data_IF_762038773592
#
_entry.id   IF_762038773592
#
_cell.length_a   1.000
_cell.length_b   1.000
_cell.length_c   1.000
_cell.angle_alpha   90.00
_cell.angle_beta   90.00
_cell.angle_gamma   90.00
#
_symmetry.space_group_name_H-M   'P 1'
#
loop_
_entity.id
_entity.type
_entity.pdbx_description
1 polymer ?
#
# COMPACT_ATOMS: atom_id res chain seq x y z
N UNK A 1 7.11 21.87 -13.97
CA UNK A 1 6.48 20.74 -13.30
C UNK A 1 4.89 21.10 -12.44
N UNK A 2 3.92 20.54 -13.49
CA UNK A 2 2.63 21.05 -12.41
C UNK A 2 2.50 20.44 -11.11
N UNK A 3 2.43 21.15 -10.14
CA UNK A 3 1.77 20.18 -8.55
C UNK A 3 0.23 19.63 -8.70
N UNK A 4 0.70 18.84 -7.64
CA UNK A 4 0.04 17.62 -7.38
C UNK A 4 -1.69 18.08 -7.65
N UNK A 5 -2.02 19.40 -7.25
CA UNK A 5 -3.48 20.16 -6.94
C UNK A 5 -4.08 20.47 -8.74
N UNK A 6 -2.73 20.95 -9.40
CA UNK A 6 -2.88 21.22 -10.32
C UNK A 6 -2.93 20.31 -11.77
N UNK A 7 -2.89 19.06 -11.20
CA UNK A 7 -2.87 17.85 -12.20
C UNK A 7 -4.10 17.36 -11.40
N UNK A 8 -5.19 17.51 -10.26
CA UNK A 8 -6.28 16.81 -9.97
C UNK A 8 -7.08 17.85 -10.01
N UNK A 9 -7.08 19.44 -10.57
CA UNK A 9 -8.31 19.65 -11.13
C UNK A 9 -7.98 19.73 -12.59
N UNK A 10 -7.07 19.51 -13.19
CA UNK A 10 -7.01 19.09 -14.70
C UNK A 10 -8.01 17.77 -14.98
N UNK A 11 -7.68 16.90 -13.76
CA UNK A 11 -8.39 15.70 -14.21
C UNK A 11 -9.87 15.56 -13.68
N UNK A 12 -10.23 16.67 -12.67
CA UNK A 12 -11.49 16.92 -12.16
C UNK A 12 -12.48 16.60 -13.53
N UNK A 13 -12.49 17.03 -14.09
CA UNK A 13 -13.52 17.20 -15.19
C UNK A 13 -13.99 16.07 -16.12
N UNK A 14 -12.75 14.78 -16.17
CA UNK A 14 -13.00 13.89 -16.74
C UNK A 14 -13.57 13.08 -15.43
N UNK A 15 -14.23 13.03 -14.53
CA UNK A 15 -14.73 11.95 -13.16
C UNK A 15 -16.30 12.21 -13.31
N UNK A 16 -16.72 11.41 -13.05
CA UNK A 16 -18.39 11.36 -12.61
C UNK A 16 -17.90 11.94 -11.12
N UNK A 17 -19.44 12.67 -10.70
CA UNK A 17 -19.80 13.41 -9.60
C UNK A 17 -19.50 12.27 -8.43
N UNK A 18 -20.27 11.03 -8.67
CA UNK A 18 -20.19 9.78 -8.03
C UNK A 18 -18.93 9.34 -7.60
N UNK A 19 -18.15 9.18 -8.56
CA UNK A 19 -16.65 8.99 -8.53
C UNK A 19 -16.12 9.59 -8.10
N UNK A 20 -16.59 10.48 -7.94
CA UNK A 20 -15.10 12.05 -7.23
C UNK A 20 -15.50 11.93 -5.61
N UNK A 21 -16.66 11.72 -5.01
CA UNK A 21 -17.52 11.32 -4.09
C UNK A 21 -16.88 10.41 -3.34
N UNK A 22 -17.09 9.26 -3.65
CA UNK A 22 -16.76 7.95 -3.59
C UNK A 22 -15.06 8.12 -3.29
N UNK A 23 -14.36 8.57 -3.98
CA UNK A 23 -13.15 8.65 -4.45
C UNK A 23 -12.55 9.67 -2.37
N UNK A 24 -13.21 10.60 -2.41
CA UNK A 24 -13.21 11.01 -1.48
C UNK A 24 -13.43 10.48 -0.02
N UNK A 25 -14.87 9.96 0.14
CA UNK A 25 -15.23 9.17 0.71
C UNK A 25 -13.88 8.06 1.92
N UNK A 26 -13.06 7.21 0.56
CA UNK A 26 -12.58 6.50 0.74
C UNK A 26 -11.19 7.26 1.27
N UNK A 27 -10.94 8.02 0.93
CA UNK A 27 -9.28 8.89 1.27
C UNK A 27 -9.51 9.06 2.45
N UNK A 28 -10.13 9.54 3.07
CA UNK A 28 -11.09 9.44 4.47
C UNK A 28 -10.93 9.01 5.74
N UNK A 29 -10.82 7.67 5.22
CA UNK A 29 -10.63 6.39 5.82
C UNK A 29 -9.46 5.48 5.63
N UNK A 30 -8.37 5.88 4.81
CA UNK A 30 -6.90 5.22 4.62
C UNK A 30 -6.52 5.81 6.02
N UNK A 31 -5.68 5.11 7.18
CA UNK A 31 -4.78 4.77 7.74
C UNK A 31 -2.94 4.59 7.46
N UNK A 32 -2.36 5.18 7.97
CA UNK A 32 -0.88 5.22 8.62
C UNK A 32 -0.63 4.59 9.39
N UNK A 33 -1.77 4.70 10.74
CA UNK A 33 -1.77 3.97 12.04
C UNK A 33 -1.57 2.58 12.56
N UNK A 34 -1.65 2.19 11.50
CA UNK A 34 -1.11 0.53 11.14
C UNK A 34 -0.48 0.16 9.73
N UNK A 35 0.28 -0.98 9.84
CA UNK A 35 0.84 -1.19 8.86
C UNK A 35 1.54 -2.66 8.74
N UNK A 36 1.76 -3.66 7.76
CA UNK A 36 1.81 -5.06 7.92
C UNK A 36 3.57 -4.91 7.14
N UNK A 37 4.62 -5.67 7.89
CA UNK A 37 5.37 -6.11 7.12
C UNK A 37 5.24 -7.75 7.03
N UNK A 38 5.77 -8.49 5.92
CA UNK A 38 6.19 -9.71 5.23
C UNK A 38 7.43 -9.62 4.84
N UNK A 39 8.08 -11.17 5.52
CA UNK A 39 9.33 -11.98 4.66
C UNK A 39 8.69 -12.35 3.90
N UNK A 40 9.84 -13.32 2.95
CA UNK A 40 10.09 -13.77 1.71
C UNK A 40 8.51 -14.50 1.32
N UNK A 41 7.79 -13.38 0.51
CA UNK A 41 6.67 -13.70 0.38
C UNK A 41 6.54 -14.33 -1.39
N UNK A 42 6.72 -15.33 -1.63
CA UNK A 42 7.83 -16.13 -2.66
C UNK A 42 5.89 -16.61 -3.24
N UNK A 43 4.86 -16.18 -3.01
CA UNK A 43 3.98 -16.98 -3.80
C UNK A 43 2.96 -15.57 -4.50
N UNK A 44 2.96 -15.50 -5.62
CA UNK A 44 2.46 -13.92 -6.19
C UNK A 44 1.15 -14.08 -5.48
N UNK A 45 0.41 -15.13 -5.25
CA UNK A 45 -1.28 -15.62 -5.27
C UNK A 45 -1.16 -14.93 -3.57
N UNK A 46 -0.46 -15.08 -2.53
CA UNK A 46 0.01 -14.72 -1.06
C UNK A 46 -0.02 -13.35 -1.20
N UNK A 47 0.79 -12.71 -2.09
CA UNK A 47 0.88 -11.12 -2.27
C UNK A 47 -0.15 -10.35 -2.85
N UNK A 48 -0.54 -10.72 -3.79
CA UNK A 48 -1.94 -10.35 -4.22
C UNK A 48 -3.12 -10.57 -3.08
N UNK A 49 -3.16 -11.49 -1.95
CA UNK A 49 -4.07 -11.67 -0.97
C UNK A 49 -3.91 -10.79 -0.27
N UNK A 50 -2.97 -10.64 0.66
CA UNK A 50 -2.56 -9.68 1.42
C UNK A 50 -2.49 -8.15 0.91
N UNK A 51 -2.08 -7.97 -0.16
CA UNK A 51 -2.37 -6.55 -0.80
C UNK A 51 -3.67 -6.65 -1.25
N UNK A 52 -4.71 -6.96 -1.25
CA UNK A 52 -6.22 -6.72 -1.03
C UNK A 52 -6.77 -7.16 0.63
N UNK A 53 -6.12 -7.78 1.28
CA UNK A 53 -6.57 -7.09 2.79
C UNK A 53 -6.20 -5.71 3.27
N UNK A 54 -4.94 -5.59 2.73
CA UNK A 54 -4.37 -4.25 3.30
C UNK A 54 -5.32 -2.88 2.71
N UNK A 55 -5.54 -3.28 1.53
CA UNK A 55 -6.55 -2.07 0.89
C UNK A 55 -8.07 -1.93 1.03
N UNK A 56 -8.35 -3.31 1.50
CA UNK A 56 -9.86 -3.42 2.48
C UNK A 56 -10.13 -2.84 3.72
N UNK A 57 -8.93 -3.15 4.68
CA UNK A 57 -8.61 -2.39 5.63
C UNK A 57 -8.57 -0.73 5.71
N UNK A 58 -7.88 -0.43 4.84
CA UNK A 58 -7.92 1.32 4.96
C UNK A 58 -6.38 0.91 4.63
N UNK A 59 -5.41 0.61 4.76
CA UNK A 59 -4.05 0.56 5.40
C UNK A 59 -3.10 1.15 3.63
N UNK A 60 -2.75 2.58 4.50
CA UNK A 60 -2.11 3.13 3.34
C UNK A 60 -0.70 2.42 2.71
N UNK A 61 -0.28 1.82 3.54
CA UNK A 61 1.13 1.02 2.83
C UNK A 61 1.59 -0.21 3.68
N UNK A 62 1.99 -1.16 2.79
CA UNK A 62 2.57 -2.18 3.78
C UNK A 62 3.89 -2.49 3.29
N UNK A 63 4.58 -3.48 3.94
CA UNK A 63 6.23 -3.80 3.77
C UNK A 63 6.60 -5.39 3.20
N UNK A 64 7.38 -4.97 2.22
CA UNK A 64 7.84 -6.42 2.36
C UNK A 64 9.04 -6.50 1.48
N UNK A 65 10.04 -7.20 2.25
CA UNK A 65 11.29 -7.36 2.78
C UNK A 65 11.50 -8.98 2.31
N UNK A 66 12.72 -8.70 0.78
CA UNK A 66 13.01 -9.91 0.09
C UNK A 66 14.47 -9.74 -0.23
N UNK A 67 15.00 -10.55 0.45
CA UNK A 67 16.71 -10.66 0.36
C UNK A 67 17.04 -11.50 -0.72
N UNK A 68 16.27 -12.55 -1.27
CA UNK A 68 16.99 -13.33 -2.14
C UNK A 68 15.61 -13.65 -3.78
N UNK A 69 14.31 -12.99 -3.74
CA UNK A 69 13.62 -12.96 -4.70
C UNK A 69 12.51 -11.65 -4.99
N UNK A 70 12.41 -11.74 -6.16
CA UNK A 70 12.28 -10.15 -6.91
C UNK A 70 10.73 -10.12 -6.08
N UNK A 71 9.86 -9.45 -5.41
CA UNK A 71 8.68 -9.39 -5.49
C UNK A 71 8.00 -8.71 -6.61
N UNK A 72 7.37 -10.05 -7.01
CA UNK A 72 6.25 -9.57 -8.20
C UNK A 72 4.83 -9.83 -8.19
N UNK A 73 3.96 -8.53 -8.49
CA UNK A 73 2.67 -8.71 -8.39
C UNK A 73 2.29 -8.28 -9.94
N UNK A 74 1.39 -9.54 -9.93
CA UNK A 74 0.80 -9.27 -11.25
C UNK A 74 -0.05 -8.00 -11.22
N UNK A 75 -0.41 -6.89 -11.75
CA UNK A 75 -1.07 -5.90 -11.86
C UNK A 75 -2.71 -5.90 -12.08
N UNK A 76 -2.72 -7.53 -12.82
CA UNK A 76 -4.06 -7.78 -13.05
C UNK A 76 -4.65 -8.31 -12.37
N UNK A 77 -3.96 -9.50 -11.17
CA UNK A 77 -4.78 -9.82 -10.32
C UNK A 77 -4.56 -9.20 -8.85
N UNK A 78 -4.10 -7.86 -9.02
CA UNK A 78 -4.58 -7.30 -8.03
C UNK A 78 -5.81 -6.28 -8.00
N UNK A 79 -6.71 -6.22 -8.80
CA UNK A 79 -7.90 -6.01 -9.22
C UNK A 79 -8.06 -4.22 -8.65
N UNK A 80 -6.99 -3.37 -8.86
CA UNK A 80 -6.67 -2.26 -9.14
C UNK A 80 -6.20 -1.83 -7.28
N UNK A 81 -6.04 -2.81 -6.46
CA UNK A 81 -5.49 -2.34 -5.09
C UNK A 81 -4.42 -1.85 -5.28
N UNK A 82 -3.59 -2.11 -5.99
CA UNK A 82 -2.22 -1.93 -6.12
C UNK A 82 -1.74 -0.45 -6.79
N UNK A 83 -3.06 0.32 -6.83
CA UNK A 83 -3.07 1.88 -7.13
C UNK A 83 -3.40 2.62 -5.79
N UNK A 84 -3.80 2.15 -4.85
CA UNK A 84 -4.25 2.54 -3.28
C UNK A 84 -2.93 2.45 -2.47
N UNK A 85 -2.63 0.82 -2.45
CA UNK A 85 -1.54 0.94 -1.21
C UNK A 85 -0.29 1.13 -1.49
N UNK A 86 0.49 1.70 -1.06
CA UNK A 86 1.87 1.55 -1.14
C UNK A 86 2.92 0.44 -0.74
N UNK A 87 3.74 0.18 -1.59
CA UNK A 87 4.41 -1.41 -1.44
C UNK A 87 5.78 -0.43 -1.39
N UNK A 88 5.94 -0.92 0.10
CA UNK A 88 7.75 -0.43 0.47
C UNK A 88 8.49 -1.51 0.25
N UNK A 89 9.32 -1.54 -0.59
CA UNK A 89 10.26 -3.05 -0.78
C UNK A 89 11.54 -2.88 0.05
N UNK A 90 12.09 -4.31 1.07
CA UNK A 90 13.09 -3.71 1.32
C UNK A 90 14.14 -4.72 1.45
N UNK A 91 15.52 -4.81 1.47
CA UNK A 91 16.34 -6.12 1.70
C UNK A 91 16.73 -6.34 3.02
N UNK A 92 16.29 -6.01 3.97
CA UNK A 92 16.47 -6.89 5.28
C UNK A 92 15.69 -5.78 5.98
N UNK A 93 14.44 -6.96 6.74
CA UNK A 93 13.51 -6.93 8.28
C UNK A 93 14.37 -5.89 9.11
N UNK A 94 15.51 -5.44 9.48
CA UNK A 94 16.29 -5.17 10.40
C UNK A 94 15.93 -3.87 10.27
N UNK A 95 16.15 -3.72 9.15
CA UNK A 95 16.38 -2.00 8.69
C UNK A 95 15.11 -1.86 8.82
N UNK A 96 14.33 -2.73 8.02
CA UNK A 96 12.90 -1.98 7.71
C UNK A 96 12.08 -1.79 9.50
N UNK A 97 12.22 -2.22 9.77
CA UNK A 97 11.31 -2.72 11.46
C UNK A 97 12.19 -1.27 12.15
N UNK A 98 13.82 -1.39 12.39
CA UNK A 98 14.53 -0.19 12.55
C UNK A 98 13.80 1.21 11.84
N UNK A 99 13.32 1.16 10.93
CA UNK A 99 12.80 2.27 10.18
C UNK A 99 11.28 2.84 10.56
N UNK A 100 10.99 1.61 11.17
CA UNK A 100 9.05 1.40 11.38
C UNK A 100 9.44 2.19 12.67
N UNK A 101 9.66 1.69 14.08
CA UNK A 101 10.14 2.16 15.31
C UNK A 101 10.72 3.62 14.83
N UNK A 102 11.60 3.66 14.19
CA UNK A 102 11.73 5.14 14.33
C UNK A 102 10.70 6.24 13.95
N UNK A 103 9.77 5.37 13.41
CA UNK A 103 8.79 6.68 12.82
C UNK A 103 7.03 6.61 13.81
N UNK A 104 7.57 5.53 14.99
CA UNK A 104 7.04 5.51 16.40
C UNK A 104 6.09 4.73 16.31
N UNK A 105 6.12 3.34 15.34
CA UNK A 105 5.50 1.92 15.37
C UNK A 105 5.87 1.21 16.97
N UNK A 106 5.16 0.83 17.28
CA UNK A 106 5.36 -0.53 18.12
C UNK A 106 5.01 -1.76 16.97
N UNK A 107 6.22 -2.89 17.95
CA UNK A 107 5.99 -4.19 16.98
C UNK A 107 5.73 -5.38 17.15
N UNK A 108 4.73 -6.08 16.73
CA UNK A 108 4.36 -7.48 17.16
C UNK A 108 4.16 -8.17 16.03
N UNK A 109 4.64 -9.33 16.56
CA UNK A 109 5.00 -10.28 15.62
C UNK A 109 4.13 -11.64 15.74
N UNK A 110 3.19 -12.15 15.08
CA UNK A 110 2.48 -13.43 14.41
C UNK A 110 3.79 -14.41 14.38
N UNK A 111 3.34 -15.56 15.33
CA UNK A 111 4.19 -16.84 15.30
C UNK A 111 3.34 -18.43 14.59
#
# INVERSE_FOLDING_TARGET
>A
MISTQQAIDHLRPYLTDNRWDLMHDILRQRTRFLTVITEELYREHNANALLRSCECFGLQEMHVVDNINEFAIHRDMSRGAAKWVEINKHRDVRQCIKGLRNRGYRIAAAH
#
